data_IF_361288560298
#
_entry.id   IF_361288560298
#
_cell.length_a   1.000
_cell.length_b   1.000
_cell.length_c   1.000
_cell.angle_alpha   90.00
_cell.angle_beta   90.00
_cell.angle_gamma   90.00
#
_symmetry.space_group_name_H-M   'P 1'
#
loop_
_entity.id
_entity.type
_entity.pdbx_description
1 polymer ?
#
# COMPACT_ATOMS: atom_id res chain seq x y z
N UNK A 1 -9.12 0.72 -12.10
CA UNK A 1 -8.93 -0.60 -12.03
C UNK A 1 -9.93 -0.82 -10.42
N UNK A 2 -9.27 -0.71 -9.11
CA UNK A 2 -9.95 -0.66 -7.92
C UNK A 2 -10.63 0.42 -7.53
N UNK A 3 -10.59 1.27 -8.11
CA UNK A 3 -11.37 3.00 -7.55
C UNK A 3 -12.69 2.90 -8.83
N UNK A 4 -12.59 2.21 -9.38
CA UNK A 4 -13.83 2.00 -10.40
C UNK A 4 -14.39 0.72 -10.32
N UNK A 5 -13.82 -0.22 -9.89
CA UNK A 5 -14.57 -1.74 -10.14
C UNK A 5 -14.73 -2.07 -8.43
N UNK A 6 -14.82 -1.37 -7.37
CA UNK A 6 -14.90 -2.10 -5.83
C UNK A 6 -15.68 -3.04 -5.35
N UNK A 7 -16.85 -2.92 -6.50
CA UNK A 7 -17.82 -3.97 -6.56
C UNK A 7 -17.31 -5.68 -6.62
N UNK A 8 -15.94 -5.34 -7.87
CA UNK A 8 -15.53 -6.77 -8.27
C UNK A 8 -14.35 -7.10 -7.13
N UNK A 9 -13.06 -6.26 -6.66
CA UNK A 9 -12.35 -5.96 -6.21
C UNK A 9 -12.69 -5.80 -4.60
N UNK A 10 -11.79 -6.93 -3.75
CA UNK A 10 -12.02 -7.11 -2.35
C UNK A 10 -10.75 -6.69 -1.60
N UNK A 11 -9.58 -6.46 -2.32
CA UNK A 11 -7.96 -6.12 -2.16
C UNK A 11 -6.98 -5.70 -3.34
N UNK A 12 -6.33 -4.89 -2.93
CA UNK A 12 -5.63 -4.42 -3.85
C UNK A 12 -4.17 -4.59 -2.78
N UNK A 13 -2.57 -5.08 -3.79
CA UNK A 13 -1.14 -4.60 -3.47
C UNK A 13 -0.70 -3.48 -4.50
N UNK A 14 -0.66 -2.29 -4.39
CA UNK A 14 -0.18 -1.57 -4.92
C UNK A 14 1.67 -1.24 -4.63
N UNK A 15 2.15 -1.78 -5.38
CA UNK A 15 3.51 -2.02 -5.50
C UNK A 15 3.81 -1.00 -6.12
N UNK A 16 4.73 -0.15 -5.52
CA UNK A 16 5.58 1.09 -6.32
C UNK A 16 4.85 1.99 -7.48
N UNK A 17 3.54 2.00 -6.79
CA UNK A 17 2.80 2.97 -7.79
C UNK A 17 1.88 3.54 -6.85
N UNK A 18 1.13 4.39 -7.24
CA UNK A 18 -0.08 5.50 -6.27
C UNK A 18 -0.82 5.94 -7.36
N UNK A 19 -2.18 6.56 -6.94
CA UNK A 19 -2.97 6.47 -7.92
C UNK A 19 -3.40 8.05 -8.21
N UNK A 20 -4.63 8.52 -8.20
CA UNK A 20 -5.30 9.89 -8.59
C UNK A 20 -4.50 10.92 -7.51
N UNK A 21 -3.90 12.13 -8.33
CA UNK A 21 -3.65 13.23 -6.99
C UNK A 21 -4.69 13.45 -6.74
N UNK A 22 -6.00 14.31 -7.07
CA UNK A 22 -7.32 14.04 -7.51
C UNK A 22 -7.93 13.07 -7.58
N UNK A 23 -9.26 12.22 -6.65
CA UNK A 23 -9.51 11.48 -7.05
C UNK A 23 -10.86 11.83 -7.81
N UNK A 24 -11.27 11.48 -9.32
CA UNK A 24 -12.19 11.89 -10.19
C UNK A 24 -13.91 11.68 -9.60
N UNK A 25 -13.49 10.57 -8.69
CA UNK A 25 -15.21 9.94 -7.71
C UNK A 25 -15.08 9.34 -6.82
N UNK A 26 -15.71 8.70 -5.97
CA UNK A 26 -15.51 7.74 -4.92
C UNK A 26 -15.59 5.98 -5.24
N UNK A 27 -15.20 4.98 -4.99
CA UNK A 27 -15.09 3.69 -5.25
C UNK A 27 -16.58 3.68 -4.80
N UNK A 28 -17.14 2.52 -5.08
CA UNK A 28 -18.77 2.25 -4.71
C UNK A 28 -18.58 0.98 -3.72
N UNK A 29 -17.64 0.67 -3.17
CA UNK A 29 -17.07 -0.19 -1.92
C UNK A 29 -15.79 0.10 -1.25
N UNK A 30 -15.64 0.13 0.28
CA UNK A 30 -14.16 -0.06 0.33
C UNK A 30 -13.56 -1.54 0.43
N UNK A 31 -12.10 -1.44 -0.12
CA UNK A 31 -11.11 -2.10 -0.63
C UNK A 31 -10.20 -2.34 0.14
N UNK A 32 -10.15 -2.96 0.98
CA UNK A 32 -8.53 -3.85 1.54
C UNK A 32 -7.14 -3.05 0.72
N UNK A 33 -6.34 -2.08 1.33
CA UNK A 33 -5.09 -1.81 0.54
C UNK A 33 -4.05 -2.34 1.11
N UNK A 34 -2.74 -3.17 1.04
CA UNK A 34 -1.35 -2.96 0.93
C UNK A 34 -0.51 -2.23 0.17
N UNK A 35 -0.03 -1.04 0.67
CA UNK A 35 0.49 -0.37 -0.37
C UNK A 35 2.05 -0.67 -0.09
N UNK A 36 2.80 -0.68 -0.67
CA UNK A 36 4.53 -0.94 -0.66
C UNK A 36 5.30 -0.77 -1.63
N UNK A 37 5.95 0.84 -0.96
CA UNK A 37 6.91 1.63 -1.13
C UNK A 37 8.35 1.96 -0.84
N UNK A 38 9.17 1.95 -1.90
CA UNK A 38 10.50 2.48 -1.21
C UNK A 38 10.82 3.33 -0.89
N UNK A 39 10.94 4.00 -0.29
CA UNK A 39 11.77 5.41 0.28
C UNK A 39 12.66 6.32 -0.17
N UNK A 40 13.20 5.25 -0.61
CA UNK A 40 14.34 5.80 -2.42
C UNK A 40 14.01 5.97 -3.80
N UNK A 41 12.24 5.41 -3.87
CA UNK A 41 12.31 5.26 -5.18
C UNK A 41 12.57 6.89 -6.12
N UNK A 42 12.75 6.29 -7.02
CA UNK A 42 13.28 7.59 -7.97
C UNK A 42 12.28 7.54 -9.34
N UNK A 43 11.72 6.96 -9.19
CA UNK A 43 10.64 6.75 -10.58
C UNK A 43 9.33 7.17 -10.32
N UNK A 44 8.79 6.60 -9.06
CA UNK A 44 7.71 7.03 -8.50
C UNK A 44 8.25 7.54 -7.17
N UNK A 45 8.22 8.79 -6.94
CA UNK A 45 8.59 8.89 -5.96
C UNK A 45 7.99 9.08 -4.38
N UNK A 46 8.39 8.66 -2.97
CA UNK A 46 8.09 8.15 -2.21
C UNK A 46 7.43 9.51 -1.43
N UNK A 47 7.87 11.05 -1.85
CA UNK A 47 7.12 12.22 -1.77
C UNK A 47 6.11 12.65 -2.60
N UNK A 48 5.72 12.24 -3.69
CA UNK A 48 5.28 12.35 -4.62
C UNK A 48 5.50 13.34 -6.02
N UNK A 49 5.02 13.90 -6.88
CA UNK A 49 5.55 14.55 -8.17
C UNK A 49 4.88 14.75 -8.85
N UNK A 50 5.29 14.23 -10.32
CA UNK A 50 4.70 14.29 -11.77
C UNK A 50 5.43 13.61 -12.96
N UNK A 51 4.50 13.85 -13.69
CA UNK A 51 5.32 12.94 -14.85
C UNK A 51 4.86 13.59 -15.93
N UNK A 52 5.33 14.81 -16.81
CA UNK A 52 5.24 15.93 -17.22
C UNK A 52 4.51 16.60 -17.19
N UNK A 53 3.17 16.65 -17.00
CA UNK A 53 2.21 17.69 -16.45
C UNK A 53 1.70 17.25 -15.63
N UNK A 54 1.01 15.63 -15.57
CA UNK A 54 0.25 15.13 -14.38
C UNK A 54 1.20 14.56 -13.05
N UNK A 55 0.33 15.35 -11.96
CA UNK A 55 0.91 15.35 -10.79
C UNK A 55 -0.11 13.53 -10.40
N UNK A 56 0.99 13.47 -9.38
CA UNK A 56 0.71 12.28 -8.81
C UNK A 56 0.98 12.30 -7.09
N UNK A 57 0.56 11.93 -6.42
CA UNK A 57 0.41 12.46 -4.87
C UNK A 57 1.73 11.52 -3.94
N UNK A 58 1.89 11.71 -2.93
CA UNK A 58 2.71 11.02 -2.46
C UNK A 58 2.57 9.68 -2.12
N UNK A 59 3.04 8.72 -1.78
CA UNK A 59 2.74 7.44 -1.37
C UNK A 59 1.72 7.18 -0.18
N UNK A 60 2.25 8.04 0.85
CA UNK A 60 1.70 8.37 2.22
C UNK A 60 0.42 9.21 2.15
N UNK A 61 0.13 10.31 1.04
CA UNK A 61 -1.03 10.83 0.77
C UNK A 61 -1.92 9.98 0.07
N UNK A 62 -1.79 9.14 -1.15
CA UNK A 62 -2.02 8.02 -1.55
C UNK A 62 -2.75 6.98 -0.80
N UNK A 63 -1.89 6.54 0.32
CA UNK A 63 -2.31 5.55 1.68
C UNK A 63 -3.59 6.36 2.47
N UNK A 64 -2.86 7.55 2.64
CA UNK A 64 -4.28 8.20 3.63
C UNK A 64 -5.53 8.50 3.09
N UNK A 65 -5.63 9.17 1.46
CA UNK A 65 -6.95 8.61 0.45
C UNK A 65 -8.08 7.75 1.03
N UNK A 66 -6.72 6.64 0.68
CA UNK A 66 -7.76 4.85 1.04
C UNK A 66 -8.49 5.15 2.38
N UNK A 67 -6.91 5.13 2.89
CA UNK A 67 -7.38 4.91 4.57
C UNK A 67 -8.58 5.68 4.84
N UNK A 68 -9.19 6.76 4.67
CA UNK A 68 -10.10 8.12 4.87
C UNK A 68 -11.34 7.44 3.99
N UNK A 69 -11.23 7.05 3.21
CA UNK A 69 -12.35 6.67 1.96
C UNK A 69 -13.10 5.15 3.05
N UNK A 70 -11.74 4.01 3.36
CA UNK A 70 -12.57 3.11 4.11
C UNK A 70 -12.59 3.30 5.28
N UNK A 71 -12.80 4.25 6.06
CA UNK A 71 -13.30 4.75 7.08
C UNK A 71 -11.99 3.92 8.19
N UNK A 72 -10.76 3.41 7.93
CA UNK A 72 -9.87 2.70 8.64
C UNK A 72 -9.37 3.94 9.85
N UNK A 73 -9.93 3.95 11.14
CA UNK A 73 -9.30 4.90 12.09
C UNK A 73 -8.83 3.75 13.22
N UNK A 74 -8.98 2.89 13.30
CA UNK A 74 -8.60 1.85 14.62
C UNK A 74 -6.75 1.68 14.01
N UNK A 75 -5.98 1.99 14.52
CA UNK A 75 -4.51 1.77 14.52
C UNK A 75 -4.39 0.45 14.87
N UNK A 76 -4.00 -0.66 14.20
CA UNK A 76 -3.72 -1.73 14.48
C UNK A 76 -1.81 -1.90 15.11
N UNK A 77 -1.89 -2.61 16.09
CA UNK A 77 -0.21 -3.13 16.79
C UNK A 77 -0.21 -4.50 15.51
N UNK A 78 1.68 -4.09 15.03
CA UNK A 78 1.66 -5.19 14.10
C UNK A 78 3.01 -5.57 14.90
N UNK A 79 3.23 -6.69 15.12
CA UNK A 79 4.16 -7.35 15.62
C UNK A 79 5.24 -6.97 14.64
N UNK A 80 6.32 -7.11 15.59
CA UNK A 80 7.78 -6.49 14.93
C UNK A 80 8.23 -7.53 13.79
N UNK A 81 8.04 -6.64 12.35
CA UNK A 81 7.80 -7.32 10.93
C UNK A 81 9.26 -7.06 10.52
N UNK A 82 10.31 -8.36 11.01
CA UNK A 82 11.24 -8.69 10.22
C UNK A 82 10.77 -9.64 9.02
N UNK A 83 10.63 -8.34 8.04
CA UNK A 83 10.17 -8.16 6.69
C UNK A 83 11.45 -7.68 5.77
N UNK A 84 12.07 -8.87 5.49
CA UNK A 84 13.53 -8.28 4.41
C UNK A 84 12.88 -8.85 3.00
N UNK A 85 12.56 -7.46 2.22
CA UNK A 85 11.61 -7.41 0.33
C UNK A 85 12.31 -7.20 -0.23
N UNK A 86 13.43 -6.03 0.10
CA UNK A 86 14.29 -5.56 -1.41
C UNK A 86 15.28 -6.44 -1.17
N UNK A 87 15.78 -6.98 -2.34
CA UNK A 87 16.71 -8.10 -2.59
C UNK A 87 18.46 -6.62 -2.67
N UNK A 88 18.36 -5.57 -3.00
CA UNK A 88 19.50 -4.66 -3.04
C UNK A 88 19.41 -4.03 -2.10
N UNK A 89 18.73 -4.36 -0.25
CA UNK A 89 18.94 -3.73 0.69
C UNK A 89 18.98 -4.88 1.59
N UNK A 90 20.12 -4.50 2.56
CA UNK A 90 20.39 -5.54 3.65
C UNK A 90 19.37 -5.30 4.27
N UNK A 91 18.88 -6.38 5.36
CA UNK A 91 18.45 -6.69 6.61
C UNK A 91 17.05 -6.47 6.79
N UNK A 92 16.06 -6.30 7.49
CA UNK A 92 14.61 -6.05 7.20
C UNK A 92 14.62 -5.11 7.12
N UNK A 93 14.15 -4.05 6.50
CA UNK A 93 14.28 -2.87 5.82
C UNK A 93 12.53 -2.13 6.25
N UNK A 94 11.70 -3.35 5.75
CA UNK A 94 10.32 -2.88 5.90
C UNK A 94 9.89 -2.61 6.98
N UNK A 95 9.26 -0.68 7.44
CA UNK A 95 8.59 -0.56 8.35
C UNK A 95 7.29 -0.91 7.91
N UNK A 96 6.34 -0.85 8.91
CA UNK A 96 4.75 -1.04 8.67
C UNK A 96 3.51 -0.36 9.92
N UNK A 97 2.61 -0.06 9.25
CA UNK A 97 1.78 1.25 9.88
C UNK A 97 0.47 0.23 8.93
N UNK A 98 -0.27 0.22 9.93
CA UNK A 98 -1.59 -0.55 9.80
C UNK A 98 -2.77 -0.23 11.02
N UNK A 99 -3.63 0.18 10.06
CA UNK A 99 -4.73 0.38 10.54
C UNK A 99 -6.09 -0.90 10.09
N UNK A 100 -7.63 -0.34 10.87
CA UNK A 100 -8.52 -0.92 10.02
C UNK A 100 -9.59 -0.50 10.61
N UNK A 101 -11.16 -0.61 9.65
CA UNK A 101 -12.25 -0.51 9.85
C UNK A 101 -13.10 -0.80 11.15
N UNK A 102 -13.53 -0.15 11.87
CA UNK A 102 -14.17 -0.60 13.21
C UNK A 102 -14.65 -1.90 13.47
N UNK A 103 -15.05 -2.74 12.20
CA UNK A 103 -15.62 -4.10 12.27
C UNK A 103 -14.35 -5.31 11.81
N UNK A 104 -13.11 -4.49 11.44
CA UNK A 104 -12.00 -5.39 11.24
C UNK A 104 -12.12 -5.56 10.39
N UNK A 105 -12.80 -5.65 9.13
CA UNK A 105 -12.97 -6.66 7.90
C UNK A 105 -12.18 -5.76 6.91
N UNK A 106 -11.81 -4.59 6.82
CA UNK A 106 -11.15 -3.69 5.74
C UNK A 106 -9.78 -3.48 6.63
N UNK A 107 -8.49 -4.19 6.04
CA UNK A 107 -7.55 -3.33 6.33
C UNK A 107 -6.46 -2.79 5.38
N UNK A 108 -6.28 -1.90 6.41
CA UNK A 108 -5.22 -0.61 5.44
C UNK A 108 -3.74 -1.05 5.86
N UNK A 109 -2.23 -1.33 5.16
CA UNK A 109 -0.98 -1.53 5.25
C UNK A 109 -0.26 -0.95 4.51
N UNK A 110 0.37 0.32 5.39
CA UNK A 110 1.40 0.59 4.63
C UNK A 110 3.02 -0.24 4.95
N UNK A 111 3.29 -0.38 3.88
CA UNK A 111 4.69 -0.93 4.24
C UNK A 111 5.88 -0.34 3.49
N UNK A 112 6.52 0.55 4.21
CA UNK A 112 7.44 1.57 4.01
C UNK A 112 8.97 0.55 3.67
N UNK A 113 9.56 0.31 2.62
CA UNK A 113 11.01 -0.22 2.47
C UNK A 113 11.93 0.62 2.47
N UNK A 114 12.43 1.16 3.86
CA UNK A 114 13.63 1.69 3.65
C UNK A 114 14.87 1.62 3.19
N UNK A 115 15.06 2.54 1.97
CA UNK A 115 16.29 2.48 1.28
C UNK A 115 15.78 1.80 0.40
N UNK A 116 14.83 1.51 0.02
CA UNK A 116 14.33 0.94 -1.27
C UNK A 116 13.97 1.53 -2.74
N UNK A 117 14.41 1.04 -3.51
CA UNK A 117 14.30 1.55 -4.68
C UNK A 117 12.67 1.45 -5.49
N UNK A 118 12.47 1.59 -6.77
CA UNK A 118 11.17 1.45 -7.78
C UNK A 118 10.83 0.21 -7.52
N UNK A 119 11.18 -0.44 -7.96
CA UNK A 119 10.55 -2.42 -7.90
C UNK A 119 12.33 -3.15 -7.70
N UNK A 120 11.55 -4.00 -6.81
CA UNK A 120 12.73 -4.89 -7.01
C UNK A 120 11.96 -6.17 -6.55
N UNK A 121 12.26 -7.42 -7.43
CA UNK A 121 10.86 -8.69 -6.96
C UNK A 121 11.54 -8.87 -5.72
N UNK A 122 10.72 -9.51 -5.20
CA UNK A 122 10.22 -9.07 -3.58
C UNK A 122 11.01 -10.87 -2.97
N UNK A 123 11.90 -10.54 -1.97
CA UNK A 123 12.31 -12.03 -1.74
C UNK A 123 11.07 -12.82 -1.33
N UNK A 124 11.67 -14.00 -1.51
CA UNK A 124 9.94 -15.18 -1.46
C UNK A 124 9.67 -15.15 -0.02
N UNK A 125 10.26 -15.18 1.36
CA UNK A 125 9.51 -14.80 2.53
C UNK A 125 8.56 -13.85 1.98
N UNK A 126 9.06 -12.44 1.97
CA UNK A 126 7.98 -11.37 1.65
C UNK A 126 6.96 -11.34 0.50
N UNK A 127 7.33 -12.07 -0.73
CA UNK A 127 5.72 -12.72 -1.58
C UNK A 127 5.04 -13.35 -0.73
N UNK A 128 5.81 -14.24 0.03
CA UNK A 128 4.30 -15.35 0.20
C UNK A 128 3.92 -14.80 1.58
N UNK A 129 4.07 -13.85 2.49
CA UNK A 129 3.91 -12.85 3.53
C UNK A 129 2.24 -11.72 2.58
N UNK A 130 2.79 -11.11 1.84
CA UNK A 130 2.10 -10.68 0.39
C UNK A 130 0.66 -11.01 0.17
N UNK A 131 1.24 -12.23 -0.31
CA UNK A 131 0.14 -13.53 -1.00
C UNK A 131 -1.20 -13.76 0.53
N UNK A 132 -0.28 -14.43 1.33
CA UNK A 132 -1.44 -14.62 2.60
C UNK A 132 -2.19 -13.57 3.40
N UNK A 133 -1.67 -12.32 3.00
CA UNK A 133 -2.16 -11.03 3.17
C UNK A 133 -3.41 -10.75 2.41
N UNK A 134 -3.36 -11.02 0.87
CA UNK A 134 -4.18 -11.24 -0.10
C UNK A 134 -5.41 -12.25 0.18
N UNK A 135 -5.14 -13.42 0.43
CA UNK A 135 -6.04 -14.55 0.72
C UNK A 135 -6.84 -14.11 1.96
N UNK A 136 -6.38 -13.27 3.00
CA UNK A 136 -6.98 -13.53 4.47
C UNK A 136 -8.35 -12.11 4.38
N UNK A 137 -8.92 -11.74 2.86
CA UNK A 137 -9.61 -10.49 2.59
C UNK A 137 -10.13 -11.29 1.93
N UNK A 138 -11.49 -11.03 2.37
CA UNK A 138 -13.54 -11.26 2.68
C UNK A 138 -14.04 -10.28 2.12
N UNK A 139 -14.81 -10.33 1.19
CA UNK A 139 -16.06 -9.11 0.88
C UNK A 139 -16.89 -9.35 2.34
#
# INVERSE_FOLDING_TARGET
MAHDHSDLITAIVPFAGVGYNQWPSNPKNPVSVLHIHGTKDKTIKWEGGGIGRLKYPSAEDNFSKWKAFNGCKKKAKVEKANIDLDRKVSGSETEIVRFESNNGKVVMELWEVVKGGHVTPPRSAARERIIKWMLARTK
#
